data_IF_567474049568
#
_entry.id   IF_567474049568
#
_cell.length_a   1.000
_cell.length_b   1.000
_cell.length_c   1.000
_cell.angle_alpha   90.00
_cell.angle_beta   90.00
_cell.angle_gamma   90.00
#
_symmetry.space_group_name_H-M   'P 1'
#
loop_
_entity.id
_entity.type
_entity.pdbx_description
1 polymer ?
#
# COMPACT_ATOMS: atom_id res chain seq x y z
N UNK A 1 1.13 -17.42 21.86
CA UNK A 1 1.39 -17.31 20.23
C UNK A 1 1.84 -15.85 19.86
N UNK A 2 2.35 -15.46 19.71
CA UNK A 2 3.32 -13.97 19.34
C UNK A 2 3.13 -14.17 17.74
N UNK A 3 2.46 -13.54 17.62
CA UNK A 3 1.88 -13.07 16.13
C UNK A 3 3.38 -12.13 15.48
N UNK A 4 4.35 -12.59 15.73
CA UNK A 4 5.47 -11.74 14.45
C UNK A 4 5.22 -11.14 13.31
N UNK A 5 4.73 -9.77 13.78
CA UNK A 5 3.92 -9.40 12.22
C UNK A 5 5.42 -9.15 11.96
N UNK A 6 6.27 -9.35 11.29
CA UNK A 6 6.79 -9.20 10.50
C UNK A 6 6.43 -7.88 9.78
N UNK A 7 6.62 -6.80 10.20
CA UNK A 7 6.61 -5.34 9.10
C UNK A 7 8.05 -5.59 7.86
N UNK A 8 7.61 -7.13 7.23
CA UNK A 8 9.10 -7.37 6.19
C UNK A 8 8.73 -6.36 5.40
N UNK A 9 9.65 -4.87 5.24
CA UNK A 9 10.15 -4.09 4.04
C UNK A 9 9.20 -4.31 3.04
N UNK A 10 8.32 -3.30 3.09
CA UNK A 10 7.22 -3.21 2.25
C UNK A 10 7.67 -2.70 0.53
N UNK A 11 8.98 -2.91 0.76
CA UNK A 11 9.97 -2.08 -0.56
C UNK A 11 9.68 -2.94 -1.95
N UNK A 12 8.64 -2.76 -2.24
CA UNK A 12 8.46 -2.59 -3.86
C UNK A 12 9.50 -2.60 -4.94
N UNK A 13 9.99 -3.17 -5.73
CA UNK A 13 11.48 -2.86 -6.74
C UNK A 13 10.77 -1.96 -7.56
N UNK A 14 11.80 -0.90 -8.53
CA UNK A 14 11.60 -0.54 -9.18
C UNK A 14 10.74 -1.41 -10.47
N UNK A 15 9.90 -1.85 -11.32
CA UNK A 15 9.99 -1.98 -12.50
C UNK A 15 10.85 -1.91 -13.41
N UNK A 16 11.50 -2.83 -13.92
CA UNK A 16 12.84 -2.33 -15.10
C UNK A 16 11.56 -2.25 -16.07
N UNK A 17 12.07 -1.60 -16.93
CA UNK A 17 11.48 -1.59 -18.45
C UNK A 17 11.81 -2.81 -19.24
N UNK A 18 12.64 -3.32 -19.20
CA UNK A 18 12.81 -4.61 -20.20
C UNK A 18 11.94 -5.72 -19.71
N UNK A 19 11.20 -5.67 -18.63
CA UNK A 19 10.23 -6.43 -18.23
C UNK A 19 11.34 -8.01 -17.14
N UNK A 20 12.25 -7.81 -16.98
CA UNK A 20 13.18 -8.84 -16.11
C UNK A 20 13.03 -9.16 -14.94
N UNK A 21 12.73 -8.58 -14.32
CA UNK A 21 11.91 -8.22 -12.43
C UNK A 21 10.69 -8.60 -12.79
N UNK A 22 9.92 -8.54 -13.35
CA UNK A 22 8.31 -8.70 -13.41
C UNK A 22 7.36 -9.77 -12.95
N UNK A 23 8.21 -11.27 -12.37
CA UNK A 23 7.54 -11.68 -11.52
C UNK A 23 7.94 -11.11 -10.08
N UNK A 24 9.03 -11.36 -9.66
CA UNK A 24 9.47 -10.49 -8.42
C UNK A 24 8.90 -9.25 -8.04
N UNK A 25 8.75 -8.07 -9.09
CA UNK A 25 7.70 -6.97 -8.54
C UNK A 25 6.46 -7.35 -8.18
N UNK A 26 5.70 -8.87 -9.10
CA UNK A 26 4.55 -8.48 -9.26
C UNK A 26 4.12 -9.94 -8.10
N UNK A 27 5.19 -10.19 -7.35
CA UNK A 27 4.76 -11.01 -5.84
C UNK A 27 4.96 -9.51 -5.06
N UNK A 28 5.92 -9.12 -4.80
CA UNK A 28 5.93 -8.20 -3.66
C UNK A 28 5.01 -6.97 -4.16
N UNK A 29 4.48 -6.50 -4.85
CA UNK A 29 3.11 -5.73 -4.97
C UNK A 29 2.10 -6.49 -4.77
N UNK A 30 1.76 -7.67 -4.65
CA UNK A 30 0.74 -8.67 -4.48
C UNK A 30 0.36 -8.41 -2.71
N UNK A 31 1.70 -9.30 -2.17
CA UNK A 31 1.82 -9.12 -0.49
C UNK A 31 1.44 -7.57 -0.15
N UNK A 32 2.13 -6.67 -0.26
CA UNK A 32 2.11 -5.33 -0.07
C UNK A 32 0.68 -4.87 0.08
N UNK A 33 -0.16 -4.88 -1.25
CA UNK A 33 -1.26 -4.99 -1.52
C UNK A 33 -2.37 -6.07 -0.53
N UNK A 34 -1.57 -7.33 -0.28
CA UNK A 34 -2.49 -8.10 0.43
C UNK A 34 -2.29 -7.35 2.74
N UNK A 35 -1.11 -7.13 2.65
CA UNK A 35 -0.80 -6.47 4.08
C UNK A 35 -1.62 -5.45 3.94
N UNK A 36 -1.99 -4.55 3.20
CA UNK A 36 -2.51 -2.94 3.05
C UNK A 36 -3.88 -3.20 3.02
N UNK A 37 -4.81 -4.64 3.12
CA UNK A 37 -6.39 -4.45 3.10
C UNK A 37 -6.72 -4.01 1.22
N UNK A 38 -5.56 -3.81 0.14
CA UNK A 38 -6.06 -2.82 -1.05
C UNK A 38 -6.33 -4.44 -2.04
N UNK A 39 -5.81 -5.03 -1.78
CA UNK A 39 -5.89 -6.31 -2.98
C UNK A 39 -8.08 -6.01 -3.35
N UNK A 40 -8.44 -6.51 -2.60
CA UNK A 40 -9.62 -6.03 -3.08
C UNK A 40 -10.31 -5.29 -3.98
N UNK A 41 -9.79 -3.78 -3.61
CA UNK A 41 -10.20 -2.95 -4.37
C UNK A 41 -9.69 -2.78 -5.88
N UNK A 42 -8.23 -3.68 -5.85
CA UNK A 42 -8.10 -3.94 -7.21
C UNK A 42 -8.84 -5.02 -8.59
N UNK A 43 -8.89 -6.11 -7.76
CA UNK A 43 -9.57 -6.49 -8.61
C UNK A 43 -11.67 -6.63 -8.30
N UNK A 44 -11.98 -5.70 -8.36
CA UNK A 44 -13.38 -5.40 -7.67
C UNK A 44 -14.26 -5.69 -7.55
N UNK A 45 -13.38 -6.86 -6.04
CA UNK A 45 -14.20 -7.19 -4.64
C UNK A 45 -14.66 -6.59 -3.55
N UNK A 46 -13.86 -5.32 -3.48
CA UNK A 46 -14.54 -4.55 -2.70
C UNK A 46 -14.93 -2.97 -3.26
N UNK A 47 -15.92 -2.54 -3.40
CA UNK A 47 -16.29 -1.28 -3.81
C UNK A 47 -15.76 -0.33 -3.60
N UNK A 48 -14.78 0.56 -4.24
CA UNK A 48 -14.86 1.35 -4.08
C UNK A 48 -15.72 2.92 -3.33
N UNK A 49 -15.56 3.40 -2.08
CA UNK A 49 -15.96 3.93 -1.48
C UNK A 49 -16.39 5.07 -2.14
N UNK A 50 -17.85 4.89 -2.28
CA UNK A 50 -18.50 6.24 -3.34
C UNK A 50 -18.06 7.92 -2.84
N UNK A 51 -17.44 7.96 -1.62
CA UNK A 51 -17.33 9.20 -1.06
C UNK A 51 -16.57 8.90 0.22
N UNK A 52 -14.69 10.03 0.12
CA UNK A 52 -14.57 10.04 0.78
C UNK A 52 -14.39 9.93 2.04
N UNK A 53 -15.75 10.20 2.69
CA UNK A 53 -16.10 10.86 4.08
C UNK A 53 -16.51 9.19 4.63
N UNK A 54 -17.08 8.58 3.76
CA UNK A 54 -17.78 6.99 4.38
C UNK A 54 -16.36 6.10 4.77
N UNK A 55 -15.38 6.25 4.88
CA UNK A 55 -14.12 5.69 5.35
C UNK A 55 -13.28 6.60 6.52
N UNK A 56 -14.46 7.10 7.28
CA UNK A 56 -13.73 7.45 8.51
C UNK A 56 -13.12 6.60 9.17
N UNK A 57 -11.90 6.07 8.94
CA UNK A 57 -10.85 5.45 9.98
C UNK A 57 -10.39 6.78 10.60
N UNK A 58 -10.00 6.73 11.91
CA UNK A 58 -9.16 8.07 12.23
C UNK A 58 -8.01 8.24 11.22
N UNK A 59 -8.34 9.31 11.04
CA UNK A 59 -7.23 10.40 10.39
C UNK A 59 -5.80 9.94 10.00
N UNK A 60 -6.09 9.30 9.01
CA UNK A 60 -4.50 10.03 8.36
C UNK A 60 -4.42 11.09 8.01
N UNK A 61 -3.62 11.66 8.94
CA UNK A 61 -2.96 12.78 9.37
C UNK A 61 -2.07 13.24 8.06
N UNK A 62 -2.32 14.11 7.10
CA UNK A 62 -0.74 14.30 6.21
C UNK A 62 0.50 15.11 7.10
N UNK A 63 0.86 15.04 7.47
CA UNK A 63 2.12 15.37 8.46
C UNK A 63 2.99 16.54 7.14
N UNK A 64 2.33 17.53 6.70
CA UNK A 64 2.75 18.48 6.04
C UNK A 64 4.15 19.12 7.30
N UNK A 65 4.94 18.36 7.07
CA UNK A 65 6.17 19.37 8.02
C UNK A 65 6.52 20.42 6.87
N UNK A 66 6.26 21.70 7.00
CA UNK A 66 6.23 23.10 6.55
C UNK A 66 7.69 23.13 7.10
N UNK A 67 8.53 22.76 5.90
CA UNK A 67 10.01 23.19 5.92
C UNK A 67 10.05 24.89 5.98
N UNK A 68 10.37 25.06 7.54
CA UNK A 68 10.57 26.14 7.98
C UNK A 68 11.72 27.04 7.69
N UNK A 69 11.90 27.60 6.22
CA UNK A 69 12.77 28.43 5.79
C UNK A 69 13.19 29.88 6.61
N UNK A 70 13.93 29.43 7.62
CA UNK A 70 15.04 30.98 7.95
C UNK A 70 16.14 30.69 8.31
#
# INVERSE_FOLDING_TARGET
MTSITTQGNLKIPKLDATGKNWLTWKVKLAHALSVKRLKGYLNGMVLMPMHPAEQHLPAWIPTTTAESKK
#
